data_IF_380588792156
#
_entry.id   IF_380588792156
#
_cell.length_a   1.000
_cell.length_b   1.000
_cell.length_c   1.000
_cell.angle_alpha   90.00
_cell.angle_beta   90.00
_cell.angle_gamma   90.00
#
_symmetry.space_group_name_H-M   'P 1'
#
loop_
_entity.id
_entity.type
_entity.pdbx_description
1 polymer ?
#
# COMPACT_ATOMS: atom_id res chain seq x y z
N UNK A 1 -0.42 15.10 12.15
CA UNK A 1 -1.97 14.30 12.58
C UNK A 1 -2.46 14.10 11.28
N UNK A 2 -2.65 14.96 10.77
CA UNK A 2 -3.26 15.03 9.44
C UNK A 2 -3.30 13.64 8.27
N UNK A 3 -2.30 13.46 8.28
CA UNK A 3 -1.61 11.62 7.94
C UNK A 3 -2.37 10.44 8.58
N UNK A 4 -2.38 10.75 9.87
CA UNK A 4 -3.01 9.52 10.55
C UNK A 4 -4.69 9.65 10.54
N UNK A 5 -5.35 10.51 10.38
CA UNK A 5 -6.58 10.54 10.18
C UNK A 5 -7.23 10.03 9.54
N UNK A 6 -6.27 10.65 8.84
CA UNK A 6 -6.99 9.69 6.54
C UNK A 6 -6.29 8.21 6.38
N UNK A 7 -5.58 7.73 7.05
CA UNK A 7 -5.00 6.46 7.23
C UNK A 7 -5.65 5.89 7.97
N UNK A 8 -6.35 6.37 9.36
CA UNK A 8 -7.20 5.77 9.75
C UNK A 8 -9.03 5.30 9.01
N UNK A 9 -9.45 6.60 8.68
CA UNK A 9 -10.13 6.66 7.47
C UNK A 9 -10.22 5.13 6.71
N UNK A 10 -8.97 4.98 5.92
CA UNK A 10 -8.66 4.56 4.89
C UNK A 10 -8.60 2.96 5.00
N UNK A 11 -8.39 3.02 6.31
CA UNK A 11 -8.07 1.70 6.68
C UNK A 11 -9.83 0.91 7.24
N UNK A 12 -9.97 2.17 7.90
CA UNK A 12 -12.00 1.19 8.25
C UNK A 12 -12.04 1.19 6.84
N UNK A 13 -12.13 1.94 5.71
CA UNK A 13 -13.00 1.74 4.86
C UNK A 13 -12.61 0.49 4.25
N UNK A 14 -11.50 0.21 3.75
CA UNK A 14 -10.56 -0.87 3.03
C UNK A 14 -11.06 -2.19 3.95
N UNK A 15 -11.20 -1.84 5.14
CA UNK A 15 -11.65 -3.53 6.18
C UNK A 15 -12.85 -3.26 6.17
N UNK A 16 -13.89 -2.61 5.92
CA UNK A 16 -15.18 -2.32 5.74
C UNK A 16 -16.34 -2.16 4.77
N UNK A 17 -15.62 -1.96 3.67
CA UNK A 17 -15.94 -1.95 1.99
C UNK A 17 -15.62 -2.64 1.25
N UNK A 18 -14.14 -2.66 1.39
CA UNK A 18 -12.94 -3.15 0.29
C UNK A 18 -13.32 -4.88 0.53
N UNK A 19 -13.14 -4.77 1.78
CA UNK A 19 -12.90 -6.61 2.11
C UNK A 19 -14.40 -7.31 2.14
N UNK A 20 -15.16 -6.58 2.18
CA UNK A 20 -16.66 -6.93 2.00
C UNK A 20 -16.66 -7.44 0.37
N UNK A 21 -16.58 -6.68 -0.01
CA UNK A 21 -16.62 -6.65 -1.96
C UNK A 21 -15.47 -8.04 -1.88
N UNK A 22 -14.03 -7.46 -2.33
CA UNK A 22 -13.22 -8.75 -2.40
C UNK A 22 -13.44 -9.92 -1.69
N UNK A 23 -13.78 -10.56 -0.62
CA UNK A 23 -13.88 -11.54 0.47
C UNK A 23 -12.94 -11.90 1.15
N UNK A 24 -11.25 -11.10 0.79
CA UNK A 24 -9.76 -12.20 0.90
C UNK A 24 -9.09 -10.46 1.24
N UNK A 25 -8.57 -10.46 2.12
CA UNK A 25 -7.90 -9.04 2.61
C UNK A 25 -6.75 -9.35 1.74
N UNK A 26 -6.20 -10.62 1.27
CA UNK A 26 -4.98 -10.47 0.36
C UNK A 26 -5.36 -9.91 -1.39
N UNK A 27 -6.53 -10.08 -1.48
CA UNK A 27 -7.73 -9.44 -2.80
C UNK A 27 -8.15 -8.23 -2.83
N UNK A 28 -7.81 -7.51 -1.98
CA UNK A 28 -8.76 -6.31 -1.65
C UNK A 28 -7.39 -5.27 -2.46
N UNK A 29 -8.00 -3.88 -2.66
CA UNK A 29 -6.81 -2.88 -3.12
C UNK A 29 -6.50 -2.69 -2.06
N UNK A 30 -5.04 -2.03 -1.68
CA UNK A 30 -4.70 -1.53 -0.82
C UNK A 30 -4.49 0.22 -1.02
N UNK A 31 -5.58 0.72 -0.95
CA UNK A 31 -5.62 2.27 -0.70
C UNK A 31 -4.46 2.74 0.28
N UNK A 32 -4.20 2.11 1.39
CA UNK A 32 -4.15 2.98 2.67
C UNK A 32 -1.93 2.85 2.28
N UNK A 33 -1.53 1.54 1.79
CA UNK A 33 -0.40 1.64 0.86
C UNK A 33 0.15 2.53 0.05
N UNK A 34 -1.15 2.93 -1.10
CA UNK A 34 -0.66 3.84 -1.81
C UNK A 34 -0.83 5.31 -1.27
N UNK A 35 -1.55 5.43 -0.49
CA UNK A 35 -1.46 6.64 0.30
C UNK A 35 -0.26 6.97 1.14
N UNK A 36 0.34 5.87 1.69
CA UNK A 36 1.15 5.87 2.64
C UNK A 36 2.54 6.30 1.62
N UNK A 37 2.52 5.70 0.11
CA UNK A 37 3.65 5.48 -0.78
C UNK A 37 3.59 6.92 -1.42
N UNK A 38 2.62 7.78 -1.54
CA UNK A 38 2.69 9.15 -1.84
C UNK A 38 3.14 10.51 -0.88
N UNK A 39 2.98 10.53 0.64
CA UNK A 39 3.37 10.94 1.58
C UNK A 39 5.06 10.38 2.19
N UNK A 40 5.45 8.82 1.92
CA UNK A 40 6.69 9.44 1.67
C UNK A 40 7.22 9.95 0.75
N UNK A 41 7.00 9.95 -0.53
CA UNK A 41 7.74 10.40 -1.14
C UNK A 41 7.57 11.92 -0.95
N UNK A 42 6.45 12.86 -0.58
CA UNK A 42 6.06 13.86 -0.38
C UNK A 42 7.42 14.56 0.84
N UNK A 43 7.31 13.61 2.04
CA UNK A 43 7.78 14.24 3.37
C UNK A 43 8.76 13.14 4.03
N UNK A 44 10.01 13.76 4.16
CA UNK A 44 11.45 12.42 4.45
C UNK A 44 11.62 12.47 5.58
N UNK A 45 11.21 12.69 6.74
CA UNK A 45 11.38 12.43 8.57
C UNK A 45 10.47 11.44 8.91
N UNK A 46 9.35 10.87 8.31
CA UNK A 46 8.29 10.15 9.51
C UNK A 46 7.94 8.40 8.53
N UNK A 47 8.85 8.49 7.51
CA UNK A 47 8.14 7.35 6.91
C UNK A 47 8.05 6.15 7.75
N UNK A 48 8.95 6.05 8.70
CA UNK A 48 9.00 4.70 9.35
C UNK A 48 7.91 4.19 10.65
N UNK A 49 7.35 5.56 11.18
CA UNK A 49 6.28 5.38 12.19
C UNK A 49 5.30 5.61 11.15
N UNK A 50 5.00 5.83 10.45
CA UNK A 50 3.63 6.28 9.02
C UNK A 50 3.27 5.37 8.83
N UNK A 51 4.61 4.47 8.40
CA UNK A 51 4.29 2.71 8.16
C UNK A 51 3.72 1.78 9.00
N UNK A 52 4.34 2.00 10.15
CA UNK A 52 3.92 1.19 11.23
C UNK A 52 2.29 1.43 11.92
N UNK A 53 2.26 2.96 12.04
CA UNK A 53 0.61 2.70 12.54
C UNK A 53 -0.61 3.19 11.31
N UNK A 54 0.26 3.31 10.28
CA UNK A 54 -0.86 2.23 9.17
C UNK A 54 -0.89 1.19 8.91
N UNK A 55 0.02 0.09 8.90
CA UNK A 55 0.18 -1.14 9.15
C UNK A 55 -1.25 -1.78 10.36
N UNK A 56 -0.60 -1.16 11.38
CA UNK A 56 -1.29 -1.50 12.71
C UNK A 56 -2.77 -0.87 12.19
N UNK A 57 -2.98 0.08 11.82
CA UNK A 57 -4.67 0.50 11.89
C UNK A 57 -5.34 -0.56 11.12
N UNK A 58 -4.73 -1.49 9.80
CA UNK A 58 -5.49 -2.27 9.20
C UNK A 58 -5.58 -3.58 9.80
N UNK A 59 -4.02 -3.91 10.75
CA UNK A 59 -4.22 -5.16 11.59
C UNK A 59 -5.45 -5.27 12.63
N UNK A 60 -5.63 -4.22 12.85
CA UNK A 60 -6.53 -3.79 14.12
C UNK A 60 -7.83 -3.62 13.66
N UNK A 61 -8.39 -3.51 12.27
CA UNK A 61 -9.29 -3.82 11.90
C UNK A 61 -9.91 -5.19 10.96
N UNK A 62 -8.87 -6.09 11.16
CA UNK A 62 -9.29 -7.05 9.82
C UNK A 62 -8.33 -7.80 10.88
N UNK A 63 -8.20 -7.73 12.06
CA UNK A 63 -7.50 -8.97 12.90
C UNK A 63 -6.45 -10.04 12.07
N UNK A 64 -5.48 -9.28 11.32
CA UNK A 64 -4.57 -10.04 11.10
C UNK A 64 -2.79 -9.83 12.00
N UNK A 65 -3.02 -9.68 12.71
CA UNK A 65 -1.88 -9.98 13.62
C UNK A 65 -1.28 -9.82 13.16
N UNK A 66 -0.24 -8.40 12.77
CA UNK A 66 0.91 -8.27 11.92
C UNK A 66 1.41 -8.40 10.83
N UNK A 67 0.57 -8.80 10.10
CA UNK A 67 0.40 -9.26 8.74
C UNK A 67 0.84 -8.15 7.62
N UNK A 68 -0.03 -7.42 8.08
CA UNK A 68 -0.57 -5.81 6.91
C UNK A 68 0.81 -4.68 7.94
N UNK A 69 1.22 -4.88 9.10
CA UNK A 69 2.39 -3.98 9.96
C UNK A 69 3.49 -4.72 8.95
N UNK A 70 3.56 -5.68 8.92
CA UNK A 70 4.66 -6.40 8.11
C UNK A 70 5.06 -6.18 7.10
N UNK A 71 4.03 -5.77 5.66
CA UNK A 71 4.22 -5.27 4.55
C UNK A 71 4.62 -4.33 4.54
N UNK A 72 3.89 -3.23 5.64
CA UNK A 72 4.06 -1.58 4.90
C UNK A 72 5.55 -1.42 5.74
N UNK A 73 6.09 -1.89 6.34
CA UNK A 73 7.48 -1.66 7.21
C UNK A 73 8.05 -2.20 6.48
N UNK A 74 8.01 -3.61 5.64
CA UNK A 74 8.90 -3.83 4.02
C UNK A 74 9.00 -2.86 3.01
N UNK A 75 7.80 -2.90 2.82
CA UNK A 75 7.21 -1.57 1.70
C UNK A 75 8.24 -0.52 1.55
N UNK A 76 8.16 0.48 2.74
CA UNK A 76 8.08 2.06 3.20
C UNK A 76 10.13 1.43 3.54
N UNK A 77 10.93 0.41 3.94
CA UNK A 77 11.95 0.42 3.95
C UNK A 77 12.66 0.20 2.78
N UNK A 78 11.85 -0.91 1.78
CA UNK A 78 13.08 -0.72 0.53
C UNK A 78 12.50 0.18 -0.01
N UNK A 79 11.21 1.14 0.33
CA UNK A 79 10.81 2.59 -1.46
C UNK A 79 12.03 3.56 -0.54
N UNK A 80 12.47 3.75 0.84
CA UNK A 80 13.33 4.66 1.35
C UNK A 80 14.50 4.15 1.12
N UNK A 81 14.87 3.23 0.51
CA UNK A 81 16.24 2.45 -0.24
C UNK A 81 16.69 2.60 -1.37
N UNK A 82 15.13 2.80 -2.11
CA UNK A 82 14.94 3.06 -3.38
C UNK A 82 15.47 4.69 -3.68
N UNK A 83 14.74 5.18 -2.91
CA UNK A 83 14.78 6.65 -3.17
C UNK A 83 15.73 7.71 -3.12
N UNK A 84 17.20 7.38 -1.67
CA UNK A 84 18.42 7.33 -2.53
C UNK A 84 19.10 7.16 -3.32
N UNK A 85 18.61 6.34 -4.53
CA UNK A 85 19.32 6.06 -6.09
C UNK A 85 18.71 6.36 -6.85
N UNK A 86 17.18 6.66 -6.52
CA UNK A 86 16.43 6.88 -8.01
C UNK A 86 15.29 8.52 -7.93
N UNK A 87 15.84 9.10 -8.79
CA UNK A 87 15.34 10.35 -8.92
C UNK A 87 13.68 10.01 -9.74
N UNK A 88 12.57 10.56 -9.36
CA UNK A 88 11.21 10.34 -9.80
C UNK A 88 10.92 11.28 -11.13
N UNK A 89 11.24 11.61 -12.19
CA UNK A 89 10.70 12.64 -12.29
C UNK A 89 9.72 12.20 -13.42
N UNK A 90 8.98 11.36 -13.92
CA UNK A 90 7.84 11.17 -14.18
C UNK A 90 6.63 10.52 -13.57
N UNK A 91 5.62 10.68 -14.35
CA UNK A 91 4.36 9.90 -13.90
C UNK A 91 4.23 8.37 -14.14
N UNK A 92 5.27 7.92 -15.29
CA UNK A 92 5.30 6.67 -15.68
C UNK A 92 6.65 5.92 -14.19
N UNK A 93 7.45 6.44 -14.53
CA UNK A 93 8.63 6.30 -12.92
C UNK A 93 7.66 6.37 -11.70
N UNK A 94 7.15 6.76 -11.41
CA UNK A 94 5.88 6.35 -9.82
C UNK A 94 5.21 5.52 -9.65
N UNK A 95 4.78 5.19 -10.95
CA UNK A 95 3.73 3.99 -11.14
C UNK A 95 4.30 2.83 -11.36
N UNK A 96 5.96 2.86 -11.87
CA UNK A 96 6.23 1.42 -11.91
C UNK A 96 7.14 1.30 -11.03
N UNK A 97 7.62 2.42 -10.13
CA UNK A 97 8.11 1.80 -8.42
C UNK A 97 7.32 1.51 -7.53
N UNK A 98 6.08 1.99 -7.91
CA UNK A 98 4.75 1.66 -6.63
C UNK A 98 4.55 0.71 -7.35
N UNK A 99 4.21 -0.07 -8.42
CA UNK A 99 3.66 -1.36 -9.05
C UNK A 99 4.63 -2.04 -8.89
N UNK A 100 6.40 -2.02 -8.38
CA UNK A 100 7.04 -3.33 -8.26
C UNK A 100 7.27 -3.06 -6.57
N UNK A 101 7.21 -2.63 -5.76
CA UNK A 101 7.48 -2.19 -4.34
C UNK A 101 5.74 -2.92 -3.82
N UNK A 102 4.50 -2.45 -4.27
CA UNK A 102 3.41 -3.19 -3.97
C UNK A 102 3.37 -4.86 -4.47
N UNK A 103 4.04 -4.94 -5.09
CA UNK A 103 3.99 -6.73 -5.71
C UNK A 103 5.12 -7.33 -4.96
N UNK A 104 6.01 -6.83 -4.58
CA UNK A 104 7.18 -7.31 -3.44
C UNK A 104 6.47 -7.12 -2.01
N UNK A 105 5.44 -6.42 -1.81
CA UNK A 105 4.77 -6.53 -0.23
C UNK A 105 3.62 -7.43 -0.59
N UNK A 106 2.99 -7.88 -1.62
CA UNK A 106 1.97 -8.55 -1.74
C UNK A 106 2.38 -9.90 -1.68
N UNK A 107 3.60 -10.28 -2.58
CA UNK A 107 4.67 -11.33 -2.27
C UNK A 107 4.74 -11.87 -1.05
N UNK A 108 5.40 -10.58 -0.42
CA UNK A 108 5.67 -10.92 1.42
C UNK A 108 4.62 -11.20 1.99
N UNK A 109 3.50 -10.66 2.18
CA UNK A 109 1.69 -10.78 2.85
C UNK A 109 1.50 -12.65 2.02
N UNK A 110 1.52 -12.61 0.56
CA UNK A 110 0.90 -13.74 0.63
C UNK A 110 1.97 -15.32 1.27
N UNK A 111 3.22 -14.91 1.07
CA UNK A 111 3.78 -15.82 1.50
C UNK A 111 3.97 -16.08 3.16
N UNK A 112 4.01 -15.21 4.02
CA UNK A 112 3.34 -15.13 5.21
C UNK A 112 2.03 -15.59 5.63
N UNK A 113 1.13 -15.29 4.97
CA UNK A 113 -0.30 -15.98 4.72
C UNK A 113 -0.29 -17.14 4.51
N UNK A 114 0.09 -18.12 3.59
CA UNK A 114 0.09 -19.23 3.28
C UNK A 114 0.34 -20.15 4.13
N UNK A 115 1.98 -19.71 4.42
CA UNK A 115 2.51 -20.13 5.73
C UNK A 115 1.15 -20.87 6.69
N UNK A 116 0.42 -19.43 7.17
CA UNK A 116 -0.65 -19.73 8.48
C UNK A 116 -2.23 -20.93 7.68
N UNK A 117 -2.44 -20.17 6.78
CA UNK A 117 -4.04 -20.15 6.21
C UNK A 117 -4.30 -21.23 4.74
N UNK A 118 -3.34 -21.93 4.37
CA UNK A 118 -3.50 -23.03 3.31
C UNK A 118 -5.27 -22.05 2.14
N UNK A 119 -4.91 -21.09 1.66
CA UNK A 119 -6.06 -20.67 0.97
C UNK A 119 -6.17 -20.81 -0.73
N UNK A 120 -7.16 -20.37 -1.39
CA UNK A 120 -7.13 -20.80 -2.61
C UNK A 120 -6.89 -19.26 -3.31
N UNK A 121 -5.71 -18.55 -4.31
CA UNK A 121 -5.71 -17.07 -4.47
C UNK A 121 -6.70 -17.25 -6.06
N UNK A 122 -7.70 -16.71 -5.93
CA UNK A 122 -8.03 -16.16 -7.26
C UNK A 122 -7.03 -15.27 -8.05
N UNK A 123 -6.44 -15.54 -9.14
CA UNK A 123 -5.50 -14.85 -9.80
C UNK A 123 -6.64 -13.47 -10.28
N UNK A 124 -7.19 -13.93 -11.04
CA UNK A 124 -8.08 -12.82 -11.83
C UNK A 124 -8.50 -11.49 -10.82
N UNK A 125 -9.34 -11.71 -9.48
CA UNK A 125 -9.53 -10.41 -8.33
C UNK A 125 -7.93 -9.76 -8.11
N UNK A 126 -7.28 -10.66 -8.52
CA UNK A 126 -5.53 -10.26 -7.86
C UNK A 126 -5.46 -9.35 -8.64
N UNK A 127 -5.14 -9.67 -9.85
CA UNK A 127 -4.68 -8.57 -11.06
C UNK A 127 -6.27 -7.46 -11.25
N UNK A 128 -7.08 -7.76 -11.09
CA UNK A 128 -8.69 -6.66 -10.83
C UNK A 128 -8.22 -5.73 -9.49
N UNK A 129 -7.48 -5.92 -8.41
CA UNK A 129 -7.27 -5.24 -7.39
C UNK A 129 -5.79 -4.17 -8.22
N UNK A 130 -4.77 -4.91 -8.14
CA UNK A 130 -3.79 -4.13 -8.23
C UNK A 130 -3.81 -3.44 -9.35
N UNK A 131 -5.05 -3.34 -10.80
CA UNK A 131 -5.16 -2.17 -11.48
C UNK A 131 -6.00 -1.15 -10.99
N UNK A 132 -6.80 -1.73 -10.37
CA UNK A 132 -7.27 -0.83 -9.35
C UNK A 132 -6.49 0.76 -8.75
N UNK A 133 -5.60 0.09 -7.96
CA UNK A 133 -4.15 0.66 -7.38
C UNK A 133 -3.40 1.59 -8.59
N UNK A 134 -2.81 0.99 -9.39
CA UNK A 134 -2.94 1.57 -10.66
C UNK A 134 -3.43 2.81 -11.21
N UNK A 135 -4.75 2.30 -11.51
CA UNK A 135 -5.71 3.32 -11.61
C UNK A 135 -5.91 4.58 -11.24
N UNK A 136 -6.06 4.23 -9.30
CA UNK A 136 -5.99 5.42 -8.78
C UNK A 136 -4.79 6.21 -8.55
N UNK A 137 -3.31 5.58 -8.55
CA UNK A 137 -2.45 6.39 -8.07
C UNK A 137 -2.19 6.83 -9.69
N UNK A 138 -2.50 6.53 -11.07
CA UNK A 138 -2.63 7.23 -12.27
C UNK A 138 -3.27 8.25 -11.79
N UNK A 139 -4.71 8.61 -11.44
CA UNK A 139 -5.54 9.43 -11.78
C UNK A 139 -4.81 10.43 -10.64
N UNK A 140 -4.68 10.32 -9.77
CA UNK A 140 -3.62 11.34 -8.32
C UNK A 140 -2.86 11.63 -8.52
N UNK A 141 -1.91 11.31 -9.22
CA UNK A 141 -0.38 11.15 -9.55
C UNK A 141 -0.69 12.34 -10.52
N UNK A 142 -1.50 12.89 -11.40
CA UNK A 142 -1.71 14.06 -12.24
C UNK A 142 -1.45 15.11 -11.48
N UNK A 143 -1.73 15.36 -10.28
CA UNK A 143 -1.95 16.50 -9.34
C UNK A 143 -0.92 16.73 -8.57
N UNK A 144 0.05 15.37 -8.30
CA UNK A 144 1.02 15.55 -7.58
C UNK A 144 2.35 16.19 -8.44
N UNK A 145 2.61 15.82 -9.45
CA UNK A 145 3.77 16.58 -9.83
C UNK A 145 2.94 17.58 -10.51
N UNK A 146 2.26 18.25 -10.74
CA UNK A 146 2.07 19.57 -10.57
C UNK A 146 2.05 20.78 -9.79
N UNK A 147 2.61 20.13 -8.24
CA UNK A 147 2.61 21.19 -7.01
C UNK A 147 4.48 21.00 -6.72
N UNK A 148 4.96 20.39 -7.63
CA UNK A 148 6.71 21.16 -7.49
C UNK A 148 7.36 20.96 -9.31
N UNK A 149 6.59 21.73 -9.65
CA UNK A 149 6.79 22.36 -10.80
C UNK A 149 6.09 23.74 -10.44
#
# INVERSE_FOLDING_TARGET
MKFYIIAFFLAYFQSSVLLALFHSMLLTPNLLLLYLFLNILGEGNSWLRRAVLAGFFLDLFQDSLGLNLSGFVLFATLFNLMKLRIEMPSRVSLLLVYALLSLVERLWVIALFRIRYYTELNIWLALLSFSLELLFLYLISGRYLYRES
#
